data_IF_588237157947
#
_entry.id   IF_588237157947
#
_cell.length_a   1.000
_cell.length_b   1.000
_cell.length_c   1.000
_cell.angle_alpha   90.00
_cell.angle_beta   90.00
_cell.angle_gamma   90.00
#
_symmetry.space_group_name_H-M   'P 1'
#
loop_
_entity.id
_entity.type
_entity.pdbx_description
1 polymer ?
#
# COMPACT_ATOMS: atom_id res chain seq x y z
N UNK A 1 21.25 -9.03 22.35
CA UNK A 1 22.18 -8.26 22.02
C UNK A 1 20.88 -7.24 21.12
N UNK A 2 20.36 -5.99 22.52
CA UNK A 2 19.89 -5.13 21.71
C UNK A 2 20.54 -3.57 20.92
N UNK A 3 19.90 -3.26 20.24
CA UNK A 3 19.87 -2.26 19.12
C UNK A 3 19.34 -1.30 19.47
N UNK A 4 19.55 -0.34 20.29
CA UNK A 4 18.80 0.69 20.64
C UNK A 4 19.52 1.97 19.53
N UNK A 5 17.91 1.85 18.48
CA UNK A 5 17.46 3.18 17.84
C UNK A 5 17.70 4.30 18.42
N UNK A 6 18.40 5.30 18.42
CA UNK A 6 18.33 6.77 18.91
C UNK A 6 18.00 7.58 17.82
N UNK A 7 16.35 7.71 17.40
CA UNK A 7 15.83 8.69 16.86
C UNK A 7 16.48 9.94 16.76
N UNK A 8 17.12 10.46 15.91
CA UNK A 8 17.07 11.87 16.27
C UNK A 8 16.61 13.03 14.77
N UNK A 9 15.96 13.76 15.89
CA UNK A 9 15.17 14.49 15.02
C UNK A 9 15.81 16.28 15.43
N UNK A 10 16.10 16.65 14.13
CA UNK A 10 16.48 17.88 14.53
C UNK A 10 16.27 18.81 13.43
N UNK A 11 15.56 19.77 13.62
CA UNK A 11 15.17 20.68 11.63
C UNK A 11 16.01 21.85 11.89
N UNK A 12 16.76 21.50 10.36
CA UNK A 12 17.88 22.50 9.98
C UNK A 12 18.13 21.85 9.32
N UNK A 13 18.60 23.06 7.71
CA UNK A 13 19.43 22.45 6.45
C UNK A 13 20.65 21.89 6.26
N UNK A 14 20.52 20.29 6.36
CA UNK A 14 21.63 19.96 6.38
C UNK A 14 23.17 20.34 5.53
N UNK A 15 24.46 20.62 5.82
CA UNK A 15 25.46 21.17 4.82
C UNK A 15 25.19 19.48 3.99
N UNK A 16 25.85 19.63 2.16
CA UNK A 16 25.18 18.40 1.23
C UNK A 16 26.69 17.46 1.82
N UNK A 17 27.65 17.55 2.64
CA UNK A 17 28.63 16.77 3.11
C UNK A 17 28.03 15.63 3.98
N UNK A 18 27.13 16.48 5.16
CA UNK A 18 27.08 15.57 6.56
C UNK A 18 25.60 14.73 5.86
N UNK A 19 24.73 15.41 4.60
CA UNK A 19 23.74 14.48 3.51
C UNK A 19 24.72 13.13 3.27
N UNK A 20 25.36 13.41 2.80
CA UNK A 20 25.90 12.05 1.98
C UNK A 20 26.48 10.99 2.99
N UNK A 21 27.14 11.19 3.73
CA UNK A 21 27.71 10.76 4.86
C UNK A 21 26.76 9.92 5.71
N UNK A 22 25.65 10.41 6.07
CA UNK A 22 24.44 9.94 6.44
C UNK A 22 23.98 8.79 5.96
N UNK A 23 23.25 9.53 4.14
CA UNK A 23 23.30 8.53 3.25
C UNK A 23 24.05 7.43 3.19
N UNK A 24 25.35 7.47 3.09
CA UNK A 24 25.95 6.57 3.27
C UNK A 24 26.06 5.32 4.52
N UNK A 25 25.93 6.00 5.41
CA UNK A 25 25.72 4.93 6.26
C UNK A 25 24.31 4.48 6.42
N UNK A 26 23.51 4.89 5.79
CA UNK A 26 22.09 4.23 5.67
C UNK A 26 22.01 3.64 4.73
N UNK A 27 22.98 3.22 3.91
CA UNK A 27 22.57 2.88 1.91
C UNK A 27 23.17 1.35 2.62
N UNK A 28 23.72 0.83 3.94
CA UNK A 28 24.02 -0.20 4.18
C UNK A 28 22.85 -1.38 4.79
N UNK A 29 22.19 -2.10 3.33
CA UNK A 29 20.79 -2.71 3.40
C UNK A 29 21.35 -4.25 3.38
N UNK A 30 21.40 -5.31 5.12
CA UNK A 30 21.71 -6.22 4.87
C UNK A 30 20.16 -7.50 4.46
N UNK A 31 20.42 -8.01 3.59
CA UNK A 31 19.39 -9.05 3.23
C UNK A 31 19.93 -10.73 3.35
N UNK A 32 19.27 -11.14 4.06
CA UNK A 32 19.21 -12.67 4.71
C UNK A 32 18.35 -13.53 3.87
N UNK A 33 18.83 -14.33 2.89
CA UNK A 33 17.96 -15.02 1.74
C UNK A 33 18.30 -16.69 1.57
N UNK A 34 17.15 -17.27 1.61
CA UNK A 34 17.79 -18.60 1.55
C UNK A 34 17.71 -19.16 -0.35
N UNK A 35 19.24 -19.98 -0.49
CA UNK A 35 19.61 -20.09 -1.92
C UNK A 35 18.72 -21.01 -2.32
N UNK A 36 17.78 -20.98 -2.99
CA UNK A 36 17.55 -22.31 -4.06
C UNK A 36 17.86 -21.30 -5.04
N UNK A 37 19.24 -21.64 -6.00
CA UNK A 37 19.63 -21.43 -7.02
C UNK A 37 18.99 -21.41 -7.98
N UNK A 38 18.72 -19.66 -8.66
CA UNK A 38 18.47 -19.42 -9.79
C UNK A 38 18.44 -17.59 -10.03
N UNK A 39 17.94 -16.93 -9.07
CA UNK A 39 18.07 -15.77 -8.30
C UNK A 39 19.13 -14.73 -8.66
N UNK A 40 19.30 -13.44 -9.22
CA UNK A 40 20.44 -12.58 -9.43
C UNK A 40 20.56 -11.88 -7.75
N UNK A 41 21.41 -10.79 -7.51
CA UNK A 41 20.61 -10.48 -6.61
C UNK A 41 20.17 -8.72 -6.67
N UNK A 42 19.92 -8.83 -7.73
CA UNK A 42 19.10 -7.60 -8.89
C UNK A 42 17.29 -8.42 -8.11
N UNK A 43 17.58 -9.60 -8.58
CA UNK A 43 15.97 -9.92 -8.53
C UNK A 43 15.92 -10.29 -6.85
N UNK A 44 16.32 -10.75 -6.08
CA UNK A 44 16.00 -10.74 -4.54
C UNK A 44 15.91 -9.19 -3.57
N UNK A 45 16.30 -8.38 -4.44
CA UNK A 45 16.31 -7.15 -4.20
C UNK A 45 15.21 -6.59 -4.11
N UNK A 46 14.85 -6.55 -5.74
CA UNK A 46 13.41 -6.69 -5.77
C UNK A 46 11.97 -7.15 -5.22
N UNK A 47 12.53 -8.44 -5.20
CA UNK A 47 11.11 -9.29 -4.44
C UNK A 47 11.17 -8.62 -3.18
N UNK A 48 12.29 -8.52 -2.50
CA UNK A 48 12.17 -8.01 -0.71
C UNK A 48 11.60 -6.70 -1.17
N UNK A 49 11.95 -5.49 -1.80
CA UNK A 49 11.10 -4.60 -2.06
C UNK A 49 9.35 -4.77 -2.16
N UNK A 50 9.42 -5.59 -2.95
CA UNK A 50 7.99 -5.42 -3.28
C UNK A 50 7.02 -6.39 -2.14
N UNK A 51 7.62 -7.08 -0.43
CA UNK A 51 7.17 -7.31 0.15
C UNK A 51 6.28 -5.86 0.53
N UNK A 52 6.96 -4.94 1.39
CA UNK A 52 6.70 -3.48 1.44
C UNK A 52 5.46 -3.04 1.18
N UNK A 53 4.97 -3.65 -0.45
CA UNK A 53 3.94 -3.18 -1.31
C UNK A 53 2.77 -3.87 -0.53
N UNK A 54 2.75 -5.22 -0.07
CA UNK A 54 1.69 -6.01 0.55
C UNK A 54 1.49 -5.96 1.60
N UNK A 55 2.58 -5.35 2.85
CA UNK A 55 2.29 -4.63 4.05
C UNK A 55 1.24 -3.43 3.97
N UNK A 56 1.89 -2.79 2.98
CA UNK A 56 1.03 -1.04 3.06
C UNK A 56 -0.33 -1.03 2.55
N UNK A 57 -0.61 -2.38 1.35
CA UNK A 57 -2.30 -2.66 1.32
C UNK A 57 -2.90 -3.27 2.81
N UNK A 58 -2.04 -4.13 3.20
CA UNK A 58 -2.87 -4.82 4.46
C UNK A 58 -2.84 -3.21 5.67
N UNK A 59 -2.39 -2.27 5.46
CA UNK A 59 -1.92 -1.60 6.34
C UNK A 59 -3.12 -0.41 5.84
N UNK A 60 -3.44 -0.54 4.75
CA UNK A 60 -4.77 0.64 4.14
C UNK A 60 -6.08 -0.20 4.74
N UNK A 61 -6.15 -1.59 4.65
CA UNK A 61 -7.02 -2.27 5.53
C UNK A 61 -7.40 -2.28 6.71
N UNK A 62 -6.21 -2.26 7.34
CA UNK A 62 -6.48 -2.03 9.18
C UNK A 62 -6.68 -0.52 9.55
N UNK A 63 -6.68 0.23 8.03
CA UNK A 63 -6.68 1.66 8.72
C UNK A 63 -8.39 1.95 9.92
N UNK A 64 -8.59 2.49 10.26
CA UNK A 64 -9.55 2.57 11.28
C UNK A 64 -10.54 3.47 10.29
N UNK A 65 -10.21 4.33 9.83
CA UNK A 65 -11.16 5.10 8.88
C UNK A 65 -12.35 4.07 8.17
N UNK A 66 -11.55 2.57 7.91
CA UNK A 66 -12.41 2.11 6.97
C UNK A 66 -13.11 0.91 7.50
N UNK A 67 -12.80 0.58 8.74
CA UNK A 67 -13.00 -0.82 9.30
C UNK A 67 -13.98 0.02 10.74
N UNK A 68 -13.76 1.22 11.59
CA UNK A 68 -13.82 1.15 12.72
C UNK A 68 -12.99 0.27 13.70
N UNK A 69 -13.42 0.49 14.98
CA UNK A 69 -13.00 -0.68 16.14
C UNK A 69 -13.31 -1.92 16.38
N UNK A 70 -13.04 -2.60 15.62
CA UNK A 70 -13.03 -3.81 15.72
C UNK A 70 -12.70 -5.36 16.79
N UNK A 71 -13.34 -5.53 17.96
CA UNK A 71 -13.22 -5.99 18.83
C UNK A 71 -13.55 -7.71 18.44
N UNK A 72 -12.32 -8.79 18.66
CA UNK A 72 -12.92 -10.25 18.44
C UNK A 72 -12.28 -10.39 19.64
N UNK A 73 -12.94 -11.52 20.14
CA UNK A 73 -12.58 -12.20 21.82
C UNK A 73 -11.83 -13.38 21.43
N UNK A 74 -11.93 -14.40 20.42
CA UNK A 74 -11.30 -15.22 20.30
C UNK A 74 -10.66 -15.83 19.24
N UNK A 75 -9.95 -16.53 18.96
CA UNK A 75 -8.80 -16.52 17.85
C UNK A 75 -9.63 -16.95 16.36
N UNK A 76 -10.50 -17.79 16.46
CA UNK A 76 -11.39 -18.29 15.45
C UNK A 76 -11.96 -16.94 14.59
N UNK A 77 -12.04 -15.85 15.55
CA UNK A 77 -12.92 -14.85 14.99
C UNK A 77 -11.65 -13.86 14.56
N UNK A 78 -10.41 -13.95 14.94
CA UNK A 78 -9.17 -13.16 14.08
C UNK A 78 -8.63 -13.91 13.12
N UNK A 79 -8.59 -14.96 12.61
CA UNK A 79 -8.54 -16.12 11.57
C UNK A 79 -10.02 -15.87 10.25
N UNK A 80 -11.10 -15.52 10.89
CA UNK A 80 -11.87 -15.65 9.73
C UNK A 80 -11.94 -14.24 9.54
N UNK A 81 -11.72 -13.28 10.18
CA UNK A 81 -11.49 -12.03 10.04
C UNK A 81 -10.15 -11.53 8.74
N UNK A 82 -9.14 -12.64 9.36
CA UNK A 82 -8.15 -12.23 8.08
C UNK A 82 -8.44 -12.92 6.82
N UNK A 83 -9.13 -13.72 6.77
CA UNK A 83 -9.88 -14.41 5.73
C UNK A 83 -10.59 -13.24 4.42
N UNK A 84 -11.56 -12.86 5.20
CA UNK A 84 -12.37 -11.63 4.71
C UNK A 84 -11.64 -10.66 4.41
N UNK A 85 -10.61 -10.12 5.09
CA UNK A 85 -9.34 -9.11 4.50
C UNK A 85 -9.04 -9.20 3.17
N UNK A 86 -8.19 -11.06 2.95
CA UNK A 86 -7.37 -11.32 1.95
C UNK A 86 -8.50 -10.82 0.66
N UNK A 87 -10.01 -11.24 0.65
CA UNK A 87 -10.59 -11.47 -0.16
C UNK A 87 -11.32 -9.57 -0.47
N UNK A 88 -11.55 -8.97 0.49
CA UNK A 88 -11.33 -7.71 0.23
C UNK A 88 -10.35 -6.96 -0.26
N UNK A 89 -9.04 -7.37 0.37
CA UNK A 89 -7.65 -6.95 -0.89
C UNK A 89 -7.79 -7.36 -2.37
N UNK A 90 -8.17 -8.54 -2.46
CA UNK A 90 -8.61 -9.29 -3.68
C UNK A 90 -9.25 -8.42 -4.48
N UNK A 91 -10.47 -8.19 -3.92
CA UNK A 91 -11.30 -7.47 -4.92
C UNK A 91 -11.22 -5.57 -4.98
N UNK A 92 -10.62 -5.82 -3.89
CA UNK A 92 -9.83 -4.02 -4.05
C UNK A 92 -8.98 -4.17 -5.41
N UNK A 93 -7.97 -4.98 -5.56
CA UNK A 93 -6.88 -4.84 -6.10
C UNK A 93 -7.75 -4.92 -7.95
N UNK A 94 -8.16 -5.87 -7.59
CA UNK A 94 -9.03 -6.20 -9.12
C UNK A 94 -9.97 -4.87 -9.41
N UNK A 95 -10.56 -4.04 -8.96
CA UNK A 95 -11.22 -2.97 -9.53
C UNK A 95 -10.19 -2.15 -9.70
N UNK A 96 -8.59 -1.72 -8.84
CA UNK A 96 -7.91 -1.15 -9.00
C UNK A 96 -7.66 -1.10 -10.66
N UNK A 97 -6.98 -2.56 -10.59
CA UNK A 97 -6.51 -3.44 -12.25
C UNK A 97 -7.58 -2.88 -13.27
N UNK A 98 -9.10 -2.86 -13.06
CA UNK A 98 -10.22 -2.52 -14.27
C UNK A 98 -10.12 -1.68 -14.51
N UNK A 99 -9.74 -0.08 -13.54
CA UNK A 99 -10.34 1.21 -13.54
C UNK A 99 -8.84 1.80 -14.55
N UNK A 100 -7.97 1.20 -13.50
CA UNK A 100 -6.37 1.79 -14.60
C UNK A 100 -6.74 0.78 -16.16
N UNK A 101 -6.45 -0.11 -16.40
CA UNK A 101 -6.74 -0.52 -17.44
C UNK A 101 -7.68 0.44 -18.49
N UNK A 102 -8.85 0.62 -18.17
CA UNK A 102 -9.91 1.65 -18.84
C UNK A 102 -9.20 2.87 -19.24
N UNK A 103 -8.67 2.94 -18.28
CA UNK A 103 -7.94 5.12 -18.47
C UNK A 103 -7.04 4.49 -19.23
N UNK A 104 -5.77 3.66 -18.80
CA UNK A 104 -5.33 3.72 -20.28
C UNK A 104 -5.66 3.25 -21.60
N UNK A 105 -6.52 2.46 -21.76
CA UNK A 105 -7.08 2.11 -22.56
C UNK A 105 -7.88 3.25 -23.39
N UNK A 106 -8.56 4.25 -22.82
CA UNK A 106 -8.63 5.34 -23.24
C UNK A 106 -8.27 6.98 -23.18
N UNK A 107 -6.83 6.66 -22.78
CA UNK A 107 -6.26 8.06 -22.66
C UNK A 107 -6.99 8.99 -21.68
N UNK A 108 -7.62 8.75 -20.76
CA UNK A 108 -8.51 9.41 -19.48
C UNK A 108 -7.65 9.40 -18.27
N UNK A 109 -8.03 10.35 -17.25
CA UNK A 109 -7.58 10.46 -16.06
C UNK A 109 -8.80 10.79 -15.52
N UNK A 110 -8.39 10.30 -14.34
CA UNK A 110 -9.14 10.81 -12.96
C UNK A 110 -8.33 12.09 -12.45
N UNK A 111 -9.88 13.39 -11.77
CA UNK A 111 -9.10 14.10 -11.06
C UNK A 111 -9.29 14.32 -9.21
N UNK A 112 -8.41 14.03 -8.98
CA UNK A 112 -8.10 14.48 -7.54
C UNK A 112 -8.47 15.50 -7.07
N UNK A 113 -8.86 15.84 -5.35
CA UNK A 113 -8.69 16.97 -5.01
C UNK A 113 -7.55 17.63 -4.79
N UNK A 114 -7.12 19.05 -5.14
CA UNK A 114 -6.82 19.63 -5.92
C UNK A 114 -5.89 19.34 -7.38
N UNK A 115 -7.40 19.30 -8.25
CA UNK A 115 -6.91 19.52 -9.87
C UNK A 115 -5.79 18.74 -10.18
N UNK A 116 -5.06 17.50 -9.15
CA UNK A 116 -4.16 16.66 -9.95
C UNK A 116 -5.06 15.49 -10.71
N UNK A 117 -4.53 15.65 -11.62
CA UNK A 117 -5.21 14.63 -13.08
C UNK A 117 -4.24 12.92 -12.61
N UNK A 118 -4.89 11.82 -12.60
CA UNK A 118 -3.95 10.33 -12.03
C UNK A 118 -4.59 9.41 -13.30
N UNK A 119 -3.89 8.88 -13.93
CA UNK A 119 -4.19 7.39 -14.26
C UNK A 119 -4.30 6.04 -13.55
N UNK A 120 -3.10 6.49 -12.40
CA UNK A 120 -3.38 5.34 -11.33
C UNK A 120 -4.20 5.47 -10.05
N UNK A 121 -5.48 5.94 -10.24
CA UNK A 121 -6.15 5.78 -8.84
C UNK A 121 -5.85 4.76 -7.93
N UNK A 122 -6.25 5.34 -6.20
CA UNK A 122 -6.07 4.22 -5.62
C UNK A 122 -7.21 3.49 -5.26
N UNK A 123 -7.45 2.55 -4.63
CA UNK A 123 -8.86 1.95 -4.30
C UNK A 123 -9.91 3.15 -3.62
N UNK A 124 -9.24 4.17 -2.78
CA UNK A 124 -9.87 4.76 -1.85
C UNK A 124 -10.20 5.79 -3.04
N UNK A 125 -9.40 6.38 -3.61
CA UNK A 125 -9.69 7.52 -4.73
C UNK A 125 -11.50 7.02 -5.66
N UNK A 126 -11.21 5.44 -6.19
CA UNK A 126 -12.16 4.81 -7.02
C UNK A 126 -13.39 5.26 -5.99
N UNK A 127 -13.25 4.30 -4.82
CA UNK A 127 -15.04 4.76 -3.84
C UNK A 127 -14.92 5.66 -3.57
N UNK A 128 -14.22 6.63 -3.37
CA UNK A 128 -15.12 7.94 -4.00
C UNK A 128 -15.89 8.60 -4.45
N UNK A 129 -15.11 7.79 -5.57
CA UNK A 129 -15.94 8.68 -6.81
C UNK A 129 -17.11 7.25 -7.04
N UNK A 130 -17.10 6.76 -6.88
CA UNK A 130 -17.94 5.75 -6.67
C UNK A 130 -19.13 6.29 -5.55
N UNK A 131 -19.08 6.34 -3.88
CA UNK A 131 -19.73 7.07 -3.33
C UNK A 131 -20.83 7.99 -4.11
N UNK A 132 -20.52 9.11 -5.44
CA UNK A 132 -21.00 9.99 -5.74
C UNK A 132 -22.24 9.61 -6.69
N UNK A 133 -22.30 8.36 -6.68
CA UNK A 133 -23.34 7.31 -8.33
C UNK A 133 -24.30 6.77 -7.38
N UNK A 134 -25.43 7.49 -6.99
CA UNK A 134 -26.82 7.52 -6.60
C UNK A 134 -27.31 5.91 -7.99
N UNK A 135 -27.73 5.12 -7.15
CA UNK A 135 -28.34 3.97 -8.09
C UNK A 135 -30.07 4.26 -7.14
N UNK A 136 -30.59 4.36 -8.40
CA UNK A 136 -31.71 4.55 -8.37
C UNK A 136 -32.43 3.04 -8.93
N UNK A 137 -33.15 2.29 -8.24
CA UNK A 137 -33.69 1.06 -8.61
C UNK A 137 -35.23 1.53 -8.79
N UNK A 138 -35.66 1.36 -10.64
CA UNK A 138 -36.96 1.09 -10.49
C UNK A 138 -37.38 0.13 -11.12
N UNK A 139 -38.53 -0.67 -9.84
CA UNK A 139 -38.98 -1.72 -10.00
C UNK A 139 -37.90 -2.69 -9.58
N UNK A 140 -37.76 -2.83 -8.19
CA UNK A 140 -37.28 -4.11 -7.31
C UNK A 140 -38.33 -5.24 -7.80
N UNK A 141 -37.51 -6.16 -8.43
CA UNK A 141 -37.11 -7.62 -7.76
C UNK A 141 -35.87 -7.99 -7.75
#
# INVERSE_FOLDING_TARGET
MSIETKTYHTMGDFRSEVRYYLHYLESTFVLIHKVSKTMTAEEILVEYKQQYSIENRFRFLKSPLILGPVFLKSKKRIHALGHVFILALMVSSYLEYRVRKSLNENQESLTLPGNKKTQVPSIATILEYLKMIVVVSVNGE
#
